data_IF_363806791331
#
_entry.id   IF_363806791331
#
_cell.length_a   1.000
_cell.length_b   1.000
_cell.length_c   1.000
_cell.angle_alpha   90.00
_cell.angle_beta   90.00
_cell.angle_gamma   90.00
#
_symmetry.space_group_name_H-M   'P 1'
#
loop_
_entity.id
_entity.type
_entity.pdbx_description
1 polymer ?
#
# COMPACT_ATOMS: atom_id res chain seq x y z
N UNK A 1 -12.64 -2.45 4.67
CA UNK A 1 -13.29 -3.78 4.59
C UNK A 1 -13.92 -4.43 6.12
N UNK A 2 -15.31 -5.01 5.90
CA UNK A 2 -15.84 -5.64 6.64
C UNK A 2 -15.91 -4.23 8.43
N UNK A 3 -15.55 -3.07 7.61
CA UNK A 3 -15.84 -2.36 9.29
C UNK A 3 -14.35 -2.68 9.95
N UNK A 4 -13.08 -3.14 9.33
CA UNK A 4 -12.36 -3.96 10.48
C UNK A 4 -11.24 -2.85 10.51
N UNK A 5 -11.38 -1.37 10.37
CA UNK A 5 -10.60 0.09 10.78
C UNK A 5 -11.60 1.63 10.86
N UNK A 6 -12.22 0.74 12.20
CA UNK A 6 -13.18 1.61 12.72
C UNK A 6 -12.83 2.64 13.35
N UNK A 7 -11.18 2.96 14.21
CA UNK A 7 -11.03 4.11 14.56
C UNK A 7 -10.85 5.14 13.87
N UNK A 8 -10.37 6.64 14.81
CA UNK A 8 -10.19 7.53 14.06
C UNK A 8 -8.12 7.37 14.06
N UNK A 9 -8.21 8.48 13.18
CA UNK A 9 -6.17 8.55 12.36
C UNK A 9 -5.42 8.12 13.96
N UNK A 10 -5.26 9.25 14.62
CA UNK A 10 -4.47 8.93 16.20
C UNK A 10 -4.56 8.28 16.73
N UNK A 11 -5.72 7.38 16.76
CA UNK A 11 -5.82 5.54 17.06
C UNK A 11 -5.45 4.65 16.66
N UNK A 12 -5.44 4.64 15.09
CA UNK A 12 -4.50 3.77 14.29
C UNK A 12 -3.21 4.00 14.32
N UNK A 13 -2.95 5.71 14.33
CA UNK A 13 -1.14 5.42 14.48
C UNK A 13 -0.66 4.64 15.96
N UNK A 14 -1.58 5.51 17.04
CA UNK A 14 -1.07 4.48 18.27
C UNK A 14 -1.16 3.50 18.39
N UNK A 15 -2.01 2.56 17.69
CA UNK A 15 -2.38 0.94 17.22
C UNK A 15 -0.89 0.51 16.94
N UNK A 16 -0.40 0.88 15.58
CA UNK A 16 0.51 0.73 14.92
C UNK A 16 1.99 0.55 15.95
N UNK A 17 1.85 1.86 15.92
CA UNK A 17 3.12 2.18 16.87
C UNK A 17 3.32 1.33 18.57
N UNK A 18 2.04 0.58 18.65
CA UNK A 18 2.63 -0.37 19.95
C UNK A 18 2.88 -1.69 19.30
N UNK A 19 2.78 -1.56 18.09
CA UNK A 19 3.26 -3.27 17.50
C UNK A 19 5.07 -2.74 16.71
N UNK A 20 5.76 -1.86 17.39
CA UNK A 20 7.19 -1.31 17.18
C UNK A 20 6.93 -0.84 16.11
N UNK A 21 6.11 -0.19 15.26
CA UNK A 21 6.31 0.44 14.13
C UNK A 21 6.43 1.54 14.53
N UNK A 22 7.61 2.56 13.92
CA UNK A 22 8.07 3.33 13.73
C UNK A 22 7.12 4.68 12.70
N UNK A 23 6.23 4.89 13.42
CA UNK A 23 5.08 5.60 11.71
C UNK A 23 5.61 7.05 11.51
N UNK A 24 5.81 7.67 10.62
CA UNK A 24 6.36 8.78 10.29
C UNK A 24 7.19 9.40 10.52
N UNK A 25 7.95 9.17 11.06
CA UNK A 25 9.06 9.47 12.21
C UNK A 25 10.34 10.10 11.10
N UNK A 26 11.23 10.68 11.40
CA UNK A 26 12.70 10.60 10.48
C UNK A 26 13.24 9.49 10.83
N UNK A 27 13.14 8.72 12.00
CA UNK A 27 14.03 7.34 11.97
C UNK A 27 13.43 6.13 11.99
N UNK A 28 12.01 5.85 11.12
CA UNK A 28 11.21 5.21 10.60
C UNK A 28 10.88 5.17 9.02
N UNK A 29 10.84 3.79 8.17
CA UNK A 29 10.92 3.73 7.39
C UNK A 29 8.95 3.37 6.20
N UNK A 30 8.59 3.70 7.80
CA UNK A 30 7.03 3.63 7.60
C UNK A 30 5.85 4.71 7.49
N UNK A 31 5.55 5.21 6.36
CA UNK A 31 4.70 5.94 6.10
C UNK A 31 3.18 5.45 6.41
N UNK A 32 2.51 5.92 7.29
CA UNK A 32 0.87 5.83 7.51
C UNK A 32 -0.10 6.93 7.13
N UNK A 33 -0.57 6.57 6.21
CA UNK A 33 -1.61 7.83 5.26
C UNK A 33 -2.89 8.07 6.64
N UNK A 34 -3.51 8.77 6.32
CA UNK A 34 -4.86 9.30 6.54
C UNK A 34 -6.06 8.38 6.04
N UNK A 35 -6.72 7.18 6.38
CA UNK A 35 -7.68 6.95 6.36
C UNK A 35 -8.64 7.58 5.02
N UNK A 36 -8.65 6.48 4.28
CA UNK A 36 -9.46 6.99 2.68
C UNK A 36 -10.53 5.31 2.19
N UNK A 37 -11.02 6.05 1.34
CA UNK A 37 -11.87 5.23 0.20
C UNK A 37 -10.52 4.70 -0.81
N UNK A 38 -10.58 3.25 -1.03
CA UNK A 38 -9.97 2.74 -2.22
C UNK A 38 -10.39 2.16 -2.91
N UNK A 39 -12.18 1.82 -3.03
CA UNK A 39 -13.09 1.67 -3.89
C UNK A 39 -14.19 2.60 -4.24
N UNK A 40 -15.24 2.20 -5.22
CA UNK A 40 -16.63 3.22 -5.68
C UNK A 40 -16.00 4.87 -5.72
N UNK A 41 -17.17 5.62 -5.65
CA UNK A 41 -17.11 7.19 -6.28
C UNK A 41 -16.33 7.95 -5.60
N UNK A 42 -16.08 7.44 -4.02
CA UNK A 42 -14.49 8.48 -3.12
C UNK A 42 -14.08 8.31 -3.00
N UNK A 43 -13.42 6.79 -4.25
CA UNK A 43 -11.68 6.56 -4.64
C UNK A 43 -11.06 7.54 -4.31
N UNK A 44 -9.74 7.25 -3.28
CA UNK A 44 -8.54 8.54 -3.74
C UNK A 44 -8.07 8.12 -4.87
N UNK A 45 -7.54 9.43 -5.31
CA UNK A 45 -6.54 9.51 -7.18
C UNK A 45 -5.65 8.58 -7.38
N UNK A 46 -5.33 8.65 -5.95
CA UNK A 46 -3.88 7.44 -6.11
C UNK A 46 -4.38 6.35 -6.02
N UNK A 47 -5.42 5.65 -5.55
CA UNK A 47 -5.68 4.01 -5.51
C UNK A 47 -6.68 4.31 -7.15
N UNK A 48 -7.05 4.98 -7.43
CA UNK A 48 -7.80 4.94 -8.99
C UNK A 48 -6.41 4.93 -9.88
N UNK A 49 -5.70 5.48 -10.06
CA UNK A 49 -4.27 5.80 -10.65
C UNK A 49 -3.57 4.15 -10.56
N UNK A 50 -3.10 3.66 -9.44
CA UNK A 50 -3.13 2.44 -8.85
C UNK A 50 -3.52 0.93 -9.97
N UNK A 51 -4.96 0.85 -9.50
CA UNK A 51 -5.82 -0.15 -10.22
C UNK A 51 -6.14 0.01 -11.50
N UNK A 52 -6.05 1.52 -12.21
CA UNK A 52 -6.30 1.56 -13.91
C UNK A 52 -4.72 1.10 -14.75
N UNK A 53 -3.75 1.00 -13.00
CA UNK A 53 -2.33 0.31 -13.94
C UNK A 53 -2.05 -1.04 -13.53
N UNK A 54 -2.64 -1.60 -12.55
CA UNK A 54 -2.64 -3.20 -12.48
C UNK A 54 -3.92 -3.87 -12.23
N UNK A 55 -3.97 -3.62 -13.76
CA UNK A 55 -5.38 -4.60 -14.22
C UNK A 55 -7.13 -4.20 -14.19
N UNK A 56 -7.00 -2.91 -13.65
CA UNK A 56 -8.07 -1.88 -13.44
C UNK A 56 -9.73 -2.35 -12.89
N UNK A 57 -9.04 -3.38 -11.83
CA UNK A 57 -10.12 -4.02 -10.90
C UNK A 57 -10.00 -3.49 -9.70
N UNK A 58 -11.09 -3.36 -8.83
CA UNK A 58 -11.11 -3.49 -7.39
C UNK A 58 -10.60 -3.86 -6.12
N UNK A 59 -9.62 -3.42 -5.54
CA UNK A 59 -9.29 -3.92 -3.99
C UNK A 59 -10.04 -4.80 -3.98
N UNK A 60 -9.80 -6.20 -3.85
CA UNK A 60 -10.57 -7.65 -3.20
C UNK A 60 -11.10 -7.30 -1.25
N UNK A 61 -9.73 -6.83 -0.82
CA UNK A 61 -9.91 -6.76 0.57
C UNK A 61 -8.80 -6.13 1.08
N UNK A 62 -8.97 -6.12 2.67
CA UNK A 62 -8.13 -5.22 3.49
C UNK A 62 -6.45 -6.58 3.17
N UNK A 63 -4.73 -6.09 2.87
CA UNK A 63 -4.21 -6.50 2.68
C UNK A 63 -4.37 -7.91 1.60
N UNK A 64 -5.65 -8.25 0.62
CA UNK A 64 -5.39 -9.16 0.19
C UNK A 64 -4.53 -8.68 -1.11
N UNK A 65 -5.05 -7.30 -1.65
CA UNK A 65 -3.86 -6.37 -2.66
C UNK A 65 -2.92 -6.05 -1.99
N UNK A 66 -1.52 -6.11 -3.01
CA UNK A 66 -0.70 -4.93 -2.74
C UNK A 66 -0.46 -4.30 -4.11
N UNK A 67 0.13 -2.84 -3.81
CA UNK A 67 0.63 -2.59 -5.38
C UNK A 67 2.25 -2.24 -4.78
N UNK A 68 3.13 -2.86 -5.80
CA UNK A 68 4.50 -2.25 -5.84
C UNK A 68 4.81 -1.42 -7.01
N UNK A 69 5.48 -0.38 -6.52
CA UNK A 69 5.72 0.53 -7.15
C UNK A 69 7.07 0.72 -7.84
N UNK A 70 8.02 0.66 -8.42
CA UNK A 70 9.25 0.98 -8.98
C UNK A 70 9.42 1.73 -10.07
N UNK A 71 10.55 2.75 -9.35
CA UNK A 71 10.54 3.86 -10.39
C UNK A 71 12.35 3.46 -10.84
N UNK A 72 12.43 3.64 -11.98
CA UNK A 72 13.92 3.41 -13.21
C UNK A 72 13.84 5.02 -13.17
N UNK A 73 14.89 5.86 -12.22
CA UNK A 73 15.53 7.40 -13.00
C UNK A 73 15.71 7.52 -13.71
N UNK A 74 16.32 6.36 -14.64
CA UNK A 74 17.32 6.47 -15.63
C UNK A 74 16.38 6.73 -17.08
N UNK A 75 15.38 6.18 -16.79
CA UNK A 75 13.89 5.92 -17.98
C UNK A 75 13.00 7.51 -17.73
N UNK A 76 12.80 7.40 -16.66
CA UNK A 76 11.98 8.78 -15.79
C UNK A 76 10.34 8.15 -15.75
N UNK A 77 10.45 6.80 -15.51
CA UNK A 77 8.96 5.79 -15.81
C UNK A 77 9.05 5.08 -14.54
N UNK A 78 8.09 4.28 -13.81
CA UNK A 78 7.65 3.72 -13.04
C UNK A 78 7.01 2.71 -13.23
N UNK A 79 7.25 1.08 -12.99
CA UNK A 79 6.33 0.06 -12.86
C UNK A 79 5.66 0.00 -11.92
N UNK A 80 4.31 -0.71 -11.83
CA UNK A 80 3.39 -0.16 -10.99
C UNK A 80 2.83 -1.89 -11.18
N UNK A 81 3.20 -3.09 -10.46
CA UNK A 81 2.81 -4.55 -10.43
C UNK A 81 2.03 -4.72 -9.06
N UNK A 82 0.61 -5.31 -9.82
CA UNK A 82 -0.58 -5.29 -8.33
C UNK A 82 -0.16 -6.96 -8.42
N UNK A 83 -0.14 -7.07 -6.95
CA UNK A 83 -0.33 -8.46 -6.00
C UNK A 83 -1.60 -8.48 -5.54
N UNK A 84 -2.47 -9.99 -6.04
CA UNK A 84 -3.39 -10.64 -4.63
C UNK A 84 -3.51 -12.07 -4.69
N UNK A 85 -3.37 -12.06 -2.98
CA UNK A 85 -3.37 -12.70 -2.40
C UNK A 85 -2.16 -13.40 -2.27
N UNK A 86 -0.98 -12.59 -2.09
CA UNK A 86 0.66 -12.76 -2.05
C UNK A 86 0.49 -12.07 -1.01
N UNK A 87 1.80 -13.14 0.00
CA UNK A 87 2.20 -13.16 1.49
C UNK A 87 3.09 -11.60 0.91
N UNK A 88 3.39 -10.77 2.45
CA UNK A 88 4.33 -9.93 2.34
C UNK A 88 5.63 -9.81 1.89
N UNK A 89 6.18 -10.85 2.80
CA UNK A 89 7.08 -12.20 2.52
C UNK A 89 7.13 -12.26 0.47
N UNK A 90 6.31 -12.83 0.23
CA UNK A 90 6.83 -13.27 -1.29
C UNK A 90 7.09 -11.99 -2.57
N UNK A 91 5.94 -10.79 -1.94
CA UNK A 91 6.08 -9.33 -2.99
C UNK A 91 7.56 -8.71 -2.29
N UNK A 92 8.24 -8.98 -1.01
CA UNK A 92 9.17 -8.26 -0.64
C UNK A 92 10.44 -9.36 -1.18
N UNK A 93 10.25 -10.67 -1.42
CA UNK A 93 10.95 -11.28 -1.99
C UNK A 93 11.24 -10.46 -3.78
N UNK A 94 10.18 -10.25 -4.20
CA UNK A 94 10.19 -10.33 -5.74
C UNK A 94 10.69 -8.43 -5.95
N UNK A 95 10.79 -7.67 -5.01
CA UNK A 95 11.20 -6.47 -5.02
C UNK A 95 12.70 -6.77 -4.69
N UNK A 96 13.51 -7.71 -3.92
CA UNK A 96 15.17 -8.18 -4.06
C UNK A 96 15.45 -8.72 -4.59
N UNK A 97 14.69 -9.54 -5.54
CA UNK A 97 15.34 -10.61 -6.41
C UNK A 97 15.71 -9.78 -7.86
N UNK A 98 15.23 -8.37 -7.61
CA UNK A 98 15.31 -7.98 -8.84
C UNK A 98 16.81 -6.63 -8.53
N UNK A 99 16.82 -6.36 -7.71
CA UNK A 99 18.18 -5.79 -7.51
C UNK A 99 19.11 -6.21 -7.87
N UNK A 100 19.30 -7.82 -8.09
CA UNK A 100 20.00 -8.51 -8.18
C UNK A 100 20.23 -8.79 -10.14
#
# INVERSE_FOLDING_TARGET
FGAQEPWPGPQIKSFAERFGLKVNSPDGNFFLMAKTDVNGPGTHPVYRFLKEHGGNADVGWNFFTKFLIRCHDDKGTCDITRYDNKLTSEVLHAMRMEEL
#
